data_IF_207775932699
#
_entry.id   IF_207775932699
#
_cell.length_a   1.000
_cell.length_b   1.000
_cell.length_c   1.000
_cell.angle_alpha   90.00
_cell.angle_beta   90.00
_cell.angle_gamma   90.00
#
_symmetry.space_group_name_H-M   'P 1'
#
loop_
_entity.id
_entity.type
_entity.pdbx_description
1 polymer ?
#
# COMPACT_ATOMS: atom_id res chain seq x y z
N UNK A 1 -7.76 -7.29 -9.40
CA UNK A 1 -6.40 -6.79 -8.84
C UNK A 1 -6.79 -5.90 -7.98
N UNK A 2 -7.73 -5.17 -7.80
CA UNK A 2 -7.45 -4.01 -6.64
C UNK A 2 -7.51 -4.67 -5.23
N UNK A 3 -7.20 -3.87 -3.98
CA UNK A 3 -7.30 -4.88 -2.70
C UNK A 3 -6.73 -6.36 -2.69
N UNK A 4 -6.00 -6.89 -3.66
CA UNK A 4 -5.84 -8.33 -3.74
C UNK A 4 -4.20 -7.91 -3.15
N UNK A 5 -3.57 -9.31 -2.37
CA UNK A 5 -2.16 -9.09 -1.98
C UNK A 5 -1.45 -9.78 -3.60
N UNK A 6 -0.28 -9.74 -3.97
CA UNK A 6 0.57 -9.51 -5.11
C UNK A 6 1.92 -10.17 -4.79
N UNK A 7 2.52 -11.05 -5.40
CA UNK A 7 3.60 -11.01 -5.70
C UNK A 7 4.36 -11.09 -7.18
N UNK A 8 5.34 -9.44 -7.12
CA UNK A 8 5.85 -9.14 -7.68
C UNK A 8 7.33 -9.37 -7.80
N UNK A 9 8.04 -9.88 -8.99
CA UNK A 9 9.18 -10.23 -9.28
C UNK A 9 9.98 -9.17 -10.06
N UNK A 10 10.83 -8.88 -9.56
CA UNK A 10 11.72 -7.08 -9.85
C UNK A 10 13.38 -8.52 -10.25
N UNK A 11 13.62 -7.73 -11.88
CA UNK A 11 15.45 -8.43 -11.95
C UNK A 11 16.18 -7.52 -11.10
N UNK A 12 17.23 -8.52 -10.74
CA UNK A 12 18.46 -7.64 -10.30
C UNK A 12 19.22 -7.67 -11.52
N UNK A 13 20.65 -6.78 -11.36
CA UNK A 13 21.47 -6.45 -12.50
C UNK A 13 22.11 -7.33 -12.95
N UNK A 14 22.53 -8.06 -11.53
CA UNK A 14 23.57 -9.13 -11.90
C UNK A 14 23.27 -10.72 -10.92
N UNK A 15 21.77 -10.82 -10.73
CA UNK A 15 21.36 -12.16 -9.91
C UNK A 15 20.23 -12.94 -10.06
N UNK A 16 19.65 -13.22 -9.12
CA UNK A 16 18.30 -14.11 -9.40
C UNK A 16 17.08 -12.78 -9.08
N UNK A 17 15.80 -12.97 -10.11
CA UNK A 17 14.78 -12.68 -9.53
C UNK A 17 14.58 -12.21 -8.38
N UNK A 18 14.33 -11.43 -7.74
CA UNK A 18 13.36 -10.82 -6.33
C UNK A 18 12.10 -10.92 -6.34
N UNK A 19 11.69 -11.49 -5.30
CA UNK A 19 10.28 -11.29 -5.04
C UNK A 19 9.84 -10.64 -4.09
N UNK A 20 8.55 -9.77 -4.19
CA UNK A 20 8.32 -8.15 -3.75
C UNK A 20 6.78 -8.70 -3.39
N UNK A 21 6.40 -8.91 -2.08
CA UNK A 21 4.63 -9.05 -1.49
C UNK A 21 4.19 -7.54 -1.64
N UNK A 22 3.53 -7.32 -1.78
CA UNK A 22 2.57 -5.81 -2.02
C UNK A 22 1.34 -6.60 -2.25
N UNK A 23 0.31 -5.38 -2.47
CA UNK A 23 -0.85 -5.11 -2.22
C UNK A 23 -1.30 -4.34 -3.35
N UNK A 24 -2.17 -4.62 -4.17
CA UNK A 24 -2.46 -3.68 -4.95
C UNK A 24 -3.53 -2.37 -4.61
N UNK A 25 -3.43 -1.06 -4.33
CA UNK A 25 -4.17 -0.43 -3.74
C UNK A 25 -5.59 0.33 -4.04
N UNK A 26 -5.76 0.84 -5.82
CA UNK A 26 -6.32 1.34 -6.23
C UNK A 26 -5.95 1.56 -7.56
N UNK A 27 -6.52 2.00 -8.71
CA UNK A 27 -6.66 2.37 -9.84
C UNK A 27 -5.92 3.71 -10.13
N UNK A 28 -4.85 4.50 -10.94
CA UNK A 28 -4.41 5.96 -11.02
C UNK A 28 -5.75 6.53 -11.38
N UNK A 29 -6.19 7.62 -11.08
CA UNK A 29 -7.36 8.66 -11.19
C UNK A 29 -7.24 8.92 -12.59
N UNK A 30 -5.80 9.88 -13.07
CA UNK A 30 -5.64 10.35 -14.77
C UNK A 30 -5.46 8.77 -15.38
N UNK A 31 -4.24 8.48 -14.71
CA UNK A 31 -3.32 7.15 -15.76
C UNK A 31 -4.25 6.20 -15.61
N UNK A 32 -5.25 5.74 -16.13
CA UNK A 32 -5.95 4.72 -16.26
C UNK A 32 -5.37 3.37 -16.65
N UNK A 33 -4.60 3.34 -17.31
CA UNK A 33 -3.46 2.41 -16.98
C UNK A 33 -3.30 1.53 -16.15
N UNK A 34 -2.30 2.74 -15.13
CA UNK A 34 -1.95 2.37 -14.07
C UNK A 34 -2.56 2.48 -12.49
N UNK A 35 -1.84 1.61 -11.97
CA UNK A 35 -2.54 1.23 -10.29
C UNK A 35 -1.56 1.42 -9.63
N UNK A 36 -1.94 1.83 -8.31
CA UNK A 36 -1.59 2.89 -7.01
C UNK A 36 -1.46 0.52 -6.80
N UNK A 37 -0.08 0.71 -5.63
CA UNK A 37 0.54 -0.50 -5.20
C UNK A 37 1.76 -0.13 -4.27
N UNK A 38 1.67 -0.68 -3.10
CA UNK A 38 2.72 -0.61 -2.21
C UNK A 38 3.48 -1.93 -1.64
N UNK A 39 4.45 -2.21 -1.01
CA UNK A 39 5.08 -3.42 -0.63
C UNK A 39 5.43 -3.59 0.43
N UNK A 40 5.47 -4.69 1.11
CA UNK A 40 5.72 -5.06 2.81
C UNK A 40 7.20 -4.55 3.35
N UNK A 41 8.23 -4.94 2.65
CA UNK A 41 8.96 -4.33 2.83
C UNK A 41 9.87 -3.01 2.91
N UNK A 42 8.92 -2.08 2.17
CA UNK A 42 8.65 -0.63 1.73
C UNK A 42 7.59 -0.35 1.58
N UNK A 43 6.98 0.07 2.54
CA UNK A 43 5.63 0.82 2.87
C UNK A 43 5.53 2.17 2.04
N UNK A 44 5.62 1.96 0.59
CA UNK A 44 5.98 3.61 0.31
C UNK A 44 4.92 3.21 -1.16
N UNK A 45 3.90 4.50 -1.68
CA UNK A 45 3.20 4.15 -2.44
C UNK A 45 3.87 4.57 -4.18
N UNK A 46 3.52 3.17 -4.74
CA UNK A 46 4.28 3.10 -5.80
C UNK A 46 3.03 3.06 -6.60
N UNK A 47 3.59 3.48 -8.44
CA UNK A 47 2.95 3.00 -9.59
C UNK A 47 3.27 2.43 -10.47
N UNK A 48 3.01 1.57 -11.22
CA UNK A 48 2.73 0.51 -11.90
C UNK A 48 1.72 -0.11 -13.25
N UNK A 49 2.21 -0.35 -14.41
CA UNK A 49 1.02 -1.13 -15.11
C UNK A 49 0.87 -2.25 -15.21
N UNK A 50 0.32 -2.74 -13.82
CA UNK A 50 0.40 -3.97 -13.30
C UNK A 50 -0.26 -5.11 -14.85
N UNK A 51 -1.31 -4.24 -15.51
CA UNK A 51 -2.05 -5.59 -16.37
C UNK A 51 -1.03 -6.16 -17.41
N UNK A 52 0.08 -5.68 -17.68
CA UNK A 52 0.82 -6.55 -18.56
C UNK A 52 1.70 -7.62 -17.65
N UNK A 53 2.55 -7.23 -16.57
CA UNK A 53 3.07 -8.11 -15.56
C UNK A 53 2.55 -9.14 -14.74
N UNK A 54 0.93 -9.25 -15.41
CA UNK A 54 -0.02 -10.15 -14.80
C UNK A 54 -0.28 -10.91 -15.68
N UNK A 55 -0.34 -10.37 -17.21
CA UNK A 55 -0.60 -11.50 -18.20
C UNK A 55 0.95 -12.23 -18.90
N UNK A 56 1.98 -11.68 -18.31
CA UNK A 56 3.48 -12.06 -18.06
C UNK A 56 3.95 -13.09 -17.34
N UNK A 57 2.90 -12.95 -15.96
CA UNK A 57 3.14 -13.85 -15.11
C UNK A 57 4.20 -13.49 -13.76
N UNK A 58 4.79 -12.49 -14.41
CA UNK A 58 5.39 -11.58 -13.02
C UNK A 58 4.94 -11.21 -11.93
N UNK A 59 3.96 -10.60 -11.94
CA UNK A 59 2.81 -10.25 -10.92
C UNK A 59 1.82 -11.52 -10.85
N UNK A 60 2.15 -12.15 -9.49
CA UNK A 60 0.94 -13.05 -9.50
C UNK A 60 -0.10 -13.03 -8.37
N UNK A 61 -0.89 -13.27 -8.05
CA UNK A 61 -1.99 -13.23 -7.24
C UNK A 61 -1.71 -14.34 -6.07
N UNK A 62 -1.57 -13.78 -4.72
CA UNK A 62 -0.84 -15.14 -3.87
C UNK A 62 -2.95 -15.36 -3.28
N UNK A 63 -2.71 -16.41 -3.54
CA UNK A 63 -4.23 -17.13 -2.80
C UNK A 63 -4.26 -17.03 -1.55
N UNK A 64 -4.44 -15.56 -0.68
CA UNK A 64 -4.53 -15.68 0.54
C UNK A 64 -6.63 -15.57 0.55
N UNK A 65 -7.08 -16.47 1.57
CA UNK A 65 -8.47 -16.53 1.85
C UNK A 65 -9.52 -14.66 1.94
N UNK A 66 -10.41 -14.76 0.90
CA UNK A 66 -11.34 -13.39 0.76
C UNK A 66 -10.24 -12.52 2.09
N UNK A 67 -10.19 -11.38 1.39
CA UNK A 67 -10.10 -10.15 2.67
C UNK A 67 -11.32 -10.38 3.63
N UNK A 68 -11.67 -10.79 4.55
CA UNK A 68 -13.07 -10.77 5.48
C UNK A 68 -13.15 -9.23 4.96
N UNK A 69 -14.37 -9.08 4.22
CA UNK A 69 -15.13 -7.63 4.49
C UNK A 69 -15.10 -7.07 6.54
N UNK A 70 -13.97 -6.58 6.80
CA UNK A 70 -14.39 -5.96 7.73
C UNK A 70 -15.66 -5.48 8.12
N UNK A 71 -16.27 -6.01 9.27
CA UNK A 71 -17.63 -5.86 9.48
C UNK A 71 -17.99 -4.12 9.36
N UNK A 72 -18.81 -3.89 8.71
CA UNK A 72 -19.14 -2.27 8.37
C UNK A 72 -18.77 -1.33 10.06
N UNK A 73 -17.95 -1.52 10.77
CA UNK A 73 -17.46 -0.90 11.72
C UNK A 73 -17.03 0.72 11.07
N UNK A 74 -17.94 1.64 10.98
CA UNK A 74 -17.97 2.84 10.37
C UNK A 74 -16.70 3.64 11.48
N UNK A 75 -15.32 3.14 11.18
CA UNK A 75 -13.83 4.25 11.98
C UNK A 75 -14.51 5.30 11.06
N UNK A 76 -14.45 6.43 11.79
CA UNK A 76 -14.56 7.95 11.34
C UNK A 76 -13.05 8.05 10.79
N UNK A 77 -13.14 8.61 9.58
CA UNK A 77 -12.11 8.40 8.24
C UNK A 77 -11.14 9.09 9.40
N UNK A 78 -9.82 8.80 9.27
CA UNK A 78 -8.88 9.55 9.71
C UNK A 78 -8.34 10.31 8.76
N UNK A 79 -8.78 10.72 7.70
CA UNK A 79 -9.07 11.54 6.86
C UNK A 79 -8.35 12.97 7.37
N UNK A 80 -7.13 13.58 7.13
CA UNK A 80 -7.25 15.03 7.76
C UNK A 80 -6.62 14.92 9.30
N UNK A 81 -6.66 13.79 9.90
CA UNK A 81 -6.00 13.78 11.50
C UNK A 81 -4.57 13.97 11.02
N UNK A 82 -4.09 14.90 12.06
CA UNK A 82 -3.01 14.39 12.29
C UNK A 82 -2.06 13.38 12.97
N UNK A 83 -0.76 13.03 12.43
CA UNK A 83 -0.74 11.53 13.65
C UNK A 83 1.18 11.70 13.67
N UNK A 84 1.39 11.25 14.66
CA UNK A 84 2.78 11.35 15.19
C UNK A 84 3.40 9.61 15.18
N UNK A 85 4.77 9.21 14.26
CA UNK A 85 5.33 8.57 14.26
C UNK A 85 6.62 8.56 15.41
N UNK A 86 6.50 7.08 15.78
CA UNK A 86 7.81 7.59 16.70
C UNK A 86 8.61 6.24 15.86
N UNK A 87 10.16 7.02 15.56
CA UNK A 87 10.76 5.90 15.17
C UNK A 87 11.66 5.07 16.04
N UNK A 88 12.01 4.17 15.56
CA UNK A 88 12.55 2.93 16.70
C UNK A 88 14.15 3.57 16.78
N UNK A 89 14.75 4.41 16.33
CA UNK A 89 15.94 5.19 17.06
C UNK A 89 15.43 6.58 18.02
N UNK A 90 14.49 6.42 18.23
CA UNK A 90 13.48 7.49 19.11
C UNK A 90 13.09 8.65 18.28
N UNK A 91 13.29 8.95 17.36
CA UNK A 91 12.36 10.19 16.59
C UNK A 91 11.46 10.08 16.88
N UNK A 92 10.97 11.32 16.50
CA UNK A 92 9.32 11.04 16.09
C UNK A 92 9.10 11.77 14.99
N UNK A 93 8.08 11.34 14.03
CA UNK A 93 7.55 12.40 12.65
C UNK A 93 6.36 12.65 12.85
N UNK A 94 6.16 13.79 12.45
CA UNK A 94 4.74 14.34 12.27
C UNK A 94 4.14 14.48 10.73
N UNK A 95 2.81 13.83 10.67
CA UNK A 95 2.79 13.96 9.10
C UNK A 95 1.25 13.99 9.61
N UNK A 96 0.12 13.99 7.97
CA UNK A 96 -1.20 13.88 8.27
C UNK A 96 -1.73 12.68 7.37
N UNK A 97 -2.67 12.47 7.77
CA UNK A 97 -3.54 11.01 6.61
C UNK A 97 -4.13 11.43 5.83
N UNK A 98 -3.93 11.66 4.57
CA UNK A 98 -4.39 11.82 3.48
C UNK A 98 -5.18 11.35 2.69
N UNK A 99 -5.32 9.98 2.35
CA UNK A 99 -6.22 9.33 1.71
C UNK A 99 -6.50 8.06 2.60
N UNK A 100 -8.12 7.55 2.28
CA UNK A 100 -8.29 5.98 2.97
C UNK A 100 -8.63 5.68 1.64
N UNK A 101 -8.26 3.81 1.47
CA UNK A 101 -7.99 3.14 0.27
C UNK A 101 -9.51 2.32 0.48
N UNK A 102 -10.12 2.89 -0.61
CA UNK A 102 -11.63 2.19 -0.57
C UNK A 102 -11.81 0.69 -0.82
N UNK A 103 -10.43 0.00 -0.90
CA UNK A 103 -10.77 -1.77 -1.47
C UNK A 103 -10.10 -2.33 -0.20
N UNK A 104 -9.75 -1.39 0.57
CA UNK A 104 -9.22 -1.69 2.29
C UNK A 104 -9.20 -0.57 3.12
N UNK A 105 -10.87 -0.68 3.68
CA UNK A 105 -10.73 0.89 4.25
C UNK A 105 -9.52 0.65 6.00
N UNK A 106 -9.23 -0.09 6.61
CA UNK A 106 -8.16 -0.45 7.33
C UNK A 106 -6.81 0.64 6.86
N UNK A 107 -7.08 0.85 5.44
CA UNK A 107 -5.49 0.95 4.96
C UNK A 107 -5.45 2.36 4.58
N UNK A 108 -4.29 3.46 4.79
CA UNK A 108 -4.57 4.80 4.89
C UNK A 108 -3.17 5.30 4.40
N UNK A 109 -3.42 6.64 3.45
CA UNK A 109 -1.93 7.20 3.05
C UNK A 109 -1.66 8.72 3.87
N UNK A 110 -0.16 8.33 4.39
CA UNK A 110 0.05 9.11 5.07
C UNK A 110 0.83 9.95 4.56
N UNK A 111 1.07 11.51 4.49
CA UNK A 111 2.46 12.32 4.21
C UNK A 111 2.81 12.35 5.52
N UNK A 112 3.91 12.50 5.87
CA UNK A 112 5.14 12.92 6.95
C UNK A 112 5.52 14.37 6.35
N UNK A 113 6.27 15.33 7.10
CA UNK A 113 6.67 16.40 6.76
C UNK A 113 7.96 17.09 6.73
N UNK A 114 8.81 15.66 7.21
CA UNK A 114 10.67 15.38 6.79
C UNK A 114 10.28 15.03 5.33
N UNK A 115 9.52 14.52 4.71
CA UNK A 115 10.02 13.88 3.17
C UNK A 115 8.94 14.33 2.09
N UNK A 116 8.69 13.86 0.66
CA UNK A 116 8.35 13.58 -0.25
C UNK A 116 7.42 12.49 -0.84
N UNK A 117 7.79 11.45 0.32
CA UNK A 117 6.97 9.78 -0.14
C UNK A 117 5.83 10.11 0.37
N UNK A 118 5.28 9.29 0.20
CA UNK A 118 3.29 9.09 0.64
C UNK A 118 3.52 7.62 1.13
N UNK A 119 3.11 7.37 2.43
CA UNK A 119 3.18 6.24 3.20
C UNK A 119 2.30 5.16 3.29
N UNK A 120 2.04 3.81 3.15
CA UNK A 120 0.86 3.23 3.33
C UNK A 120 0.97 2.32 4.58
N UNK A 121 -0.16 2.92 5.05
CA UNK A 121 -0.44 2.36 6.79
C UNK A 121 -1.94 1.69 6.55
N UNK A 122 -1.78 -0.09 7.34
CA UNK A 122 -2.98 -0.09 7.97
C UNK A 122 -2.47 0.35 9.22
N UNK A 123 -4.28 0.76 9.76
CA UNK A 123 -4.38 1.35 10.72
C UNK A 123 -5.50 0.70 11.59
N UNK A 124 -4.98 -0.24 12.28
CA UNK A 124 -5.61 -0.88 12.86
C UNK A 124 -5.66 -0.70 14.66
N UNK A 125 -7.45 -0.60 15.18
CA UNK A 125 -7.24 -0.20 16.74
C UNK A 125 -7.05 -0.88 17.52
N UNK A 126 -5.70 -0.59 18.44
CA UNK A 126 -5.60 -1.91 18.95
C UNK A 126 -6.30 -1.40 20.78
N UNK A 127 -7.04 -2.14 21.02
CA UNK A 127 -7.97 -1.75 22.31
C UNK A 127 -7.29 -2.27 23.48
#
# INVERSE_FOLDING_TARGET
MIGKAVEHMFETEEGPKEEWRGMVLARAPIMTTWFYITYEKDPVLYMYQLLDDYKEGICGSYDTVPAEREPGEVVDSLVGKQVEYAKEDGGKRSGMVIHQVEAKPSVYFIKFDDDFHIYVYDLVKTS
#
